data_IF_574642501647
#
_entry.id   IF_574642501647
#
_cell.length_a   1.000
_cell.length_b   1.000
_cell.length_c   1.000
_cell.angle_alpha   90.00
_cell.angle_beta   90.00
_cell.angle_gamma   90.00
#
_symmetry.space_group_name_H-M   'P 1'
#
loop_
_entity.id
_entity.type
_entity.pdbx_description
1 polymer ?
#
# COMPACT_ATOMS: atom_id res chain seq x y z
N UNK A 1 -23.27 -34.44 -63.15
CA UNK A 1 -23.92 -34.23 -61.90
C UNK A 1 -22.59 -34.20 -60.55
N UNK A 2 -22.39 -32.74 -60.46
CA UNK A 2 -20.91 -33.01 -59.69
C UNK A 2 -21.86 -32.25 -58.11
N UNK A 3 -21.35 -33.56 -57.51
CA UNK A 3 -21.53 -33.41 -55.94
C UNK A 3 -20.83 -32.36 -55.35
N UNK A 4 -21.01 -31.10 -54.91
CA UNK A 4 -20.32 -30.25 -54.06
C UNK A 4 -20.43 -30.45 -52.39
N UNK A 5 -19.03 -30.82 -51.58
CA UNK A 5 -19.28 -30.82 -50.39
C UNK A 5 -18.92 -30.00 -49.93
N UNK A 6 -20.26 -29.62 -49.18
CA UNK A 6 -19.72 -28.21 -47.80
C UNK A 6 -19.09 -28.93 -46.85
N UNK A 7 -17.97 -28.63 -46.53
CA UNK A 7 -16.95 -28.95 -45.43
C UNK A 7 -17.66 -27.86 -44.77
N UNK A 8 -18.29 -28.09 -43.20
CA UNK A 8 -18.76 -27.03 -42.34
C UNK A 8 -17.27 -26.99 -41.38
N UNK A 9 -16.47 -26.05 -41.40
CA UNK A 9 -15.23 -26.00 -40.52
C UNK A 9 -16.18 -25.37 -38.81
N UNK A 10 -16.06 -27.05 -38.01
CA UNK A 10 -16.39 -26.26 -37.23
C UNK A 10 -15.30 -25.49 -36.30
N UNK A 11 -15.34 -24.07 -36.05
CA UNK A 11 -14.52 -23.55 -35.35
C UNK A 11 -14.21 -24.13 -33.79
N UNK A 12 -14.04 -24.92 -33.11
CA UNK A 12 -13.83 -24.97 -31.98
C UNK A 12 -13.01 -24.05 -31.49
N UNK A 13 -13.53 -22.95 -31.25
CA UNK A 13 -12.87 -21.36 -29.74
C UNK A 13 -12.99 -22.42 -28.81
N UNK A 14 -11.68 -22.66 -28.77
CA UNK A 14 -10.71 -23.01 -27.67
C UNK A 14 -10.76 -21.79 -26.70
N UNK A 15 -11.88 -21.42 -26.01
CA UNK A 15 -12.12 -20.35 -24.61
C UNK A 15 -10.71 -21.18 -23.83
N UNK A 16 -9.66 -20.72 -23.64
CA UNK A 16 -8.55 -20.48 -22.86
C UNK A 16 -9.48 -20.01 -21.72
N UNK A 17 -9.97 -20.75 -20.51
CA UNK A 17 -9.97 -19.96 -19.45
C UNK A 17 -8.71 -19.68 -18.98
N UNK A 18 -8.27 -18.00 -18.97
CA UNK A 18 -7.24 -17.57 -18.45
C UNK A 18 -7.49 -17.86 -16.95
N UNK A 19 -7.04 -19.16 -16.13
CA UNK A 19 -7.10 -19.03 -14.99
C UNK A 19 -6.78 -17.90 -14.36
N UNK A 20 -7.57 -16.58 -13.70
CA UNK A 20 -7.04 -15.57 -13.37
C UNK A 20 -6.37 -15.54 -12.06
N UNK A 21 -5.02 -15.69 -12.22
CA UNK A 21 -4.12 -15.63 -10.84
C UNK A 21 -4.61 -15.00 -9.66
N UNK A 22 -4.61 -15.99 -8.49
CA UNK A 22 -5.10 -14.65 -7.70
C UNK A 22 -3.72 -14.45 -6.72
N UNK A 23 -4.04 -14.08 -6.41
CA UNK A 23 -2.99 -12.88 -5.29
C UNK A 23 -3.20 -13.61 -4.08
N UNK A 24 -2.22 -13.70 -3.42
CA UNK A 24 -1.18 -14.43 -2.07
C UNK A 24 -1.69 -13.91 -0.96
N UNK A 25 -2.87 -14.01 -0.78
CA UNK A 25 -3.29 -13.15 0.95
C UNK A 25 -3.31 -14.10 2.27
N UNK A 26 -2.20 -14.21 2.88
CA UNK A 26 -1.95 -14.59 4.00
C UNK A 26 -2.87 -14.70 4.80
N UNK A 27 -3.10 -13.35 5.69
CA UNK A 27 -3.62 -13.10 6.83
C UNK A 27 -5.35 -12.98 6.46
N UNK A 28 -6.00 -13.69 7.14
CA UNK A 28 -7.22 -14.09 7.20
C UNK A 28 -8.23 -13.03 7.15
N UNK A 29 -7.93 -11.67 7.95
CA UNK A 29 -8.23 -10.42 8.29
C UNK A 29 -8.68 -9.57 6.64
N UNK A 30 -7.19 -9.74 6.60
CA UNK A 30 -6.70 -8.77 5.30
C UNK A 30 -7.41 -9.37 4.34
N UNK A 31 -7.56 -10.66 3.85
CA UNK A 31 -8.48 -11.29 3.12
C UNK A 31 -9.83 -10.98 2.89
N UNK A 32 -10.83 -11.08 4.43
CA UNK A 32 -11.70 -11.25 4.21
C UNK A 32 -12.42 -9.78 4.29
N UNK A 33 -11.50 -8.46 4.36
CA UNK A 33 -11.96 -6.96 3.51
C UNK A 33 -11.70 -7.10 2.31
N UNK A 34 -10.77 -7.57 1.91
CA UNK A 34 -10.59 -7.61 0.70
C UNK A 34 -11.86 -8.13 -0.70
N UNK A 35 -11.93 -9.56 -0.10
CA UNK A 35 -13.05 -9.77 -0.53
C UNK A 35 -14.25 -9.54 -0.22
N UNK A 36 -14.74 -8.37 0.74
CA UNK A 36 -16.43 -8.14 1.23
C UNK A 36 -16.03 -6.97 0.34
N UNK A 37 -15.30 -6.19 -0.21
CA UNK A 37 -15.18 -5.02 -0.76
C UNK A 37 -15.71 -5.47 -1.98
N UNK A 38 -16.65 -4.92 -2.69
CA UNK A 38 -17.44 -5.53 -4.09
C UNK A 38 -17.01 -4.27 -5.03
N UNK A 39 -16.19 -3.27 -4.50
CA UNK A 39 -15.29 -2.15 -5.90
C UNK A 39 -13.87 -2.85 -6.10
N UNK A 40 -13.21 -3.76 -4.89
CA UNK A 40 -12.20 -4.42 -5.25
C UNK A 40 -12.39 -5.69 -5.51
N UNK A 41 -12.97 -6.91 -5.11
CA UNK A 41 -13.76 -8.37 -5.69
C UNK A 41 -14.63 -8.36 -6.69
N UNK A 42 -14.99 -7.63 -7.82
CA UNK A 42 -15.93 -7.66 -9.07
C UNK A 42 -16.77 -8.74 -9.36
N UNK A 43 -15.80 -9.68 -9.12
CA UNK A 43 -16.61 -11.10 -10.02
C UNK A 43 -17.14 -11.84 -8.45
N UNK A 44 -17.38 -11.41 -7.74
CA UNK A 44 -18.11 -11.85 -6.15
C UNK A 44 -17.76 -13.24 -5.55
N UNK A 45 -16.45 -13.78 -6.00
CA UNK A 45 -15.67 -15.10 -6.03
C UNK A 45 -15.27 -14.83 -4.35
N UNK A 46 -14.28 -15.93 -4.12
CA UNK A 46 -13.61 -15.98 -2.06
C UNK A 46 -12.33 -15.50 -2.44
N UNK A 47 -11.97 -14.99 -4.10
CA UNK A 47 -10.74 -14.69 -4.10
C UNK A 47 -10.26 -13.37 -4.56
N UNK A 48 -9.01 -12.42 -4.55
CA UNK A 48 -9.05 -11.70 -5.56
C UNK A 48 -7.42 -12.21 -6.27
N UNK A 49 -8.34 -11.62 -7.96
CA UNK A 49 -7.27 -12.12 -8.74
C UNK A 49 -6.72 -10.80 -8.82
N UNK A 50 -5.13 -11.34 -9.73
CA UNK A 50 -4.40 -9.85 -10.20
C UNK A 50 -5.01 -9.04 -10.87
N UNK A 51 -5.76 -9.32 -11.85
CA UNK A 51 -6.30 -8.48 -12.66
C UNK A 51 -6.95 -7.10 -11.81
N UNK A 52 -8.22 -7.88 -10.47
CA UNK A 52 -8.64 -6.96 -9.87
C UNK A 52 -8.00 -6.25 -9.00
N UNK A 53 -6.71 -6.48 -8.42
CA UNK A 53 -6.33 -5.78 -7.32
C UNK A 53 -5.10 -4.94 -8.33
N UNK A 54 -4.99 -5.26 -9.59
CA UNK A 54 -3.94 -3.94 -10.87
C UNK A 54 -5.25 -3.19 -10.82
N UNK A 55 -6.42 -3.31 -10.99
CA UNK A 55 -7.12 -2.62 -11.54
C UNK A 55 -7.32 -1.15 -10.90
N UNK A 56 -7.45 -1.69 -9.09
CA UNK A 56 -8.01 -1.05 -8.51
C UNK A 56 -7.29 0.50 -8.05
N UNK A 57 -7.92 1.29 -7.97
CA UNK A 57 -7.30 2.62 -7.90
C UNK A 57 -7.71 3.72 -6.82
N UNK A 58 -8.88 3.17 -5.90
CA UNK A 58 -8.96 3.74 -5.17
C UNK A 58 -8.38 3.23 -3.44
N UNK A 59 -9.41 3.98 -2.77
CA UNK A 59 -8.43 3.64 -1.01
C UNK A 59 -8.82 2.59 -0.35
N UNK A 60 -7.87 1.88 0.15
CA UNK A 60 -7.62 0.49 1.33
C UNK A 60 -7.96 1.69 2.33
N UNK A 61 -8.95 0.89 2.90
CA UNK A 61 -9.20 1.34 4.73
C UNK A 61 -9.54 0.23 5.16
N UNK A 62 -7.97 -0.45 5.72
CA UNK A 62 -8.28 -1.93 6.53
C UNK A 62 -8.04 -1.44 7.98
N UNK A 63 -8.62 -0.52 8.14
CA UNK A 63 -8.27 -0.17 10.09
C UNK A 63 -8.46 -0.86 10.82
N UNK A 64 -8.69 -1.20 11.89
CA UNK A 64 -8.72 -1.97 13.20
C UNK A 64 -9.38 -2.90 12.93
N UNK A 65 -8.29 -3.81 12.01
CA UNK A 65 -9.08 -5.28 12.02
C UNK A 65 -8.14 -6.34 12.40
N UNK A 66 -7.45 -6.41 13.16
CA UNK A 66 -6.60 -7.27 13.88
C UNK A 66 -5.29 -7.93 12.40
N UNK A 67 -5.21 -7.31 11.63
CA UNK A 67 -4.38 -7.68 10.40
C UNK A 67 -3.03 -7.95 11.34
N UNK A 68 -2.15 -8.81 10.61
CA UNK A 68 -0.65 -9.09 11.32
C UNK A 68 0.42 -8.92 10.04
N UNK A 69 -0.22 -9.04 8.82
CA UNK A 69 0.24 -9.31 7.53
C UNK A 69 -0.56 -8.80 6.44
N UNK A 70 0.07 -7.83 5.77
CA UNK A 70 -0.74 -7.19 4.71
C UNK A 70 0.42 -7.65 3.17
N UNK A 71 0.84 -8.89 3.20
CA UNK A 71 0.63 -9.65 2.38
C UNK A 71 -0.21 -9.77 0.91
N UNK A 72 -0.16 -9.28 0.02
CA UNK A 72 -0.54 -9.63 -1.36
C UNK A 72 -1.22 -7.46 -1.48
N UNK A 73 -0.86 -6.99 -0.91
CA UNK A 73 -0.79 -5.50 -0.97
C UNK A 73 -0.17 -4.88 -2.30
N UNK A 74 1.28 -5.59 -2.26
CA UNK A 74 1.66 -5.17 -3.20
C UNK A 74 1.55 -5.50 -5.19
N UNK A 75 0.61 -6.16 -5.05
CA UNK A 75 -0.46 -6.53 -6.50
C UNK A 75 -1.06 -5.26 -6.70
N UNK A 76 -1.31 -4.26 -5.19
CA UNK A 76 -2.32 -2.84 -5.96
C UNK A 76 -1.69 -1.95 -6.36
N UNK A 77 -0.94 -1.95 -7.42
CA UNK A 77 0.11 -1.42 -8.10
C UNK A 77 -1.04 0.16 -8.30
N UNK A 78 -1.88 0.28 -8.27
CA UNK A 78 -2.62 1.82 -8.92
C UNK A 78 -3.19 2.21 -7.47
N UNK A 79 -2.76 1.84 -6.11
CA UNK A 79 -3.43 2.41 -5.10
C UNK A 79 -2.41 3.88 -5.04
N UNK A 80 -3.97 4.52 -4.08
CA UNK A 80 -3.31 6.08 -4.27
C UNK A 80 -3.13 5.95 -2.56
N UNK A 81 -4.48 5.25 -1.85
CA UNK A 81 -4.44 5.85 -0.63
C UNK A 81 -4.54 4.46 0.53
N UNK A 82 -3.89 4.49 1.26
CA UNK A 82 -3.71 3.16 2.23
C UNK A 82 -3.48 3.93 3.70
N UNK A 83 -4.91 3.31 3.92
CA UNK A 83 -4.86 2.80 5.58
C UNK A 83 -5.02 1.70 6.42
N UNK A 84 -4.07 1.10 6.83
CA UNK A 84 -3.79 0.00 7.64
C UNK A 84 -3.87 0.24 9.11
N UNK A 85 -3.89 1.59 9.80
CA UNK A 85 -4.11 2.14 11.44
C UNK A 85 -4.62 1.08 12.92
N UNK A 86 -4.00 0.98 13.44
CA UNK A 86 -4.71 0.31 14.38
C UNK A 86 -4.85 -0.83 14.12
N UNK A 87 -3.57 -1.61 13.82
CA UNK A 87 -3.44 -3.15 13.41
C UNK A 87 -2.45 -3.98 14.13
N UNK A 88 -1.91 -4.93 13.96
CA UNK A 88 -0.71 -5.81 14.62
C UNK A 88 0.25 -6.22 13.42
N UNK A 89 0.64 -4.97 12.74
CA UNK A 89 1.47 -5.33 11.97
C UNK A 89 3.03 -5.05 12.76
N UNK A 90 3.59 -6.28 11.83
CA UNK A 90 5.75 -6.00 12.48
C UNK A 90 6.61 -5.87 11.46
N UNK A 91 5.91 -5.88 10.14
CA UNK A 91 6.23 -5.45 9.03
C UNK A 91 5.54 -4.92 7.91
N UNK A 92 5.89 -3.86 6.96
CA UNK A 92 5.25 -3.31 6.32
C UNK A 92 5.89 -3.01 4.87
N UNK A 93 5.64 -4.00 3.62
CA UNK A 93 6.21 -3.62 2.89
C UNK A 93 5.12 -2.77 1.36
N UNK A 94 5.60 -1.59 1.01
CA UNK A 94 4.99 -0.99 0.30
C UNK A 94 5.49 -0.87 -1.12
N UNK A 95 6.57 -1.28 -1.18
CA UNK A 95 7.40 -0.72 -2.15
C UNK A 95 7.28 -0.88 -3.99
N UNK A 96 6.05 -1.86 -3.93
CA UNK A 96 5.16 -1.93 -5.19
C UNK A 96 4.38 -1.01 -5.34
N UNK A 97 3.43 -0.25 -4.16
CA UNK A 97 2.54 1.11 -4.36
C UNK A 97 2.90 2.30 -4.96
N UNK A 98 3.67 2.14 -5.57
CA UNK A 98 4.38 3.69 -5.84
C UNK A 98 3.59 4.80 -6.39
N UNK A 99 2.56 4.63 -6.82
CA UNK A 99 1.19 5.86 -6.84
C UNK A 99 0.68 5.95 -5.11
N UNK A 100 1.18 5.49 -4.37
CA UNK A 100 0.68 6.27 -2.97
C UNK A 100 0.93 7.43 -2.71
N UNK A 101 -0.73 8.61 -2.48
CA UNK A 101 -0.26 9.56 -1.98
C UNK A 101 -0.10 9.90 -0.38
N UNK A 102 -0.86 8.94 -0.09
CA UNK A 102 -1.48 8.89 0.99
C UNK A 102 -0.96 7.54 1.98
N UNK A 103 -0.22 7.52 3.01
CA UNK A 103 0.27 6.62 4.08
C UNK A 103 -0.51 6.70 5.45
N UNK A 104 -1.29 5.93 6.02
CA UNK A 104 -1.72 5.65 7.22
C UNK A 104 -1.34 4.31 7.86
N UNK A 105 0.07 3.88 8.63
CA UNK A 105 0.09 3.11 9.36
C UNK A 105 0.44 2.93 10.58
N UNK A 106 0.25 4.34 11.48
CA UNK A 106 0.28 4.48 12.71
C UNK A 106 -0.62 3.05 13.95
N UNK A 107 -0.26 3.01 15.06
CA UNK A 107 -0.67 2.28 16.07
C UNK A 107 -0.53 0.87 15.26
N UNK A 108 0.57 0.49 15.52
CA UNK A 108 0.95 -0.83 14.61
C UNK A 108 2.13 -1.08 15.45
N UNK A 109 2.61 -2.04 15.31
CA UNK A 109 4.29 -2.54 16.15
C UNK A 109 5.69 -3.24 15.34
N UNK A 110 5.62 -2.09 13.98
CA UNK A 110 6.45 -1.95 12.78
C UNK A 110 7.88 -1.23 13.73
N UNK A 111 8.77 -1.75 13.37
CA UNK A 111 10.09 -1.38 13.80
C UNK A 111 11.19 -1.17 12.96
N UNK A 112 10.55 -1.18 11.61
CA UNK A 112 10.95 -0.11 10.09
C UNK A 112 10.39 0.00 9.25
N UNK A 113 10.41 1.02 8.39
CA UNK A 113 9.09 1.40 7.46
C UNK A 113 10.53 1.98 6.51
N UNK A 114 10.34 1.49 5.25
CA UNK A 114 10.72 1.98 4.10
C UNK A 114 9.99 2.29 2.73
N UNK A 115 10.06 3.75 2.77
CA UNK A 115 9.01 4.29 1.99
C UNK A 115 9.93 5.21 0.74
N UNK A 116 11.07 4.30 0.75
CA UNK A 116 11.71 5.08 -0.27
C UNK A 116 11.56 5.03 -2.01
N UNK A 117 10.68 3.61 -2.08
CA UNK A 117 9.84 3.60 -3.35
C UNK A 117 8.79 4.98 -3.60
N UNK A 118 7.34 5.30 -2.39
CA UNK A 118 6.93 5.97 -2.76
C UNK A 118 6.74 7.23 -2.62
N UNK A 119 7.67 7.99 -3.31
CA UNK A 119 8.27 9.18 -4.18
C UNK A 119 6.81 10.22 -4.19
N UNK A 120 5.40 9.77 -4.55
CA UNK A 120 4.53 10.44 -4.41
C UNK A 120 3.58 10.94 -3.07
N UNK A 121 4.20 10.51 -2.24
CA UNK A 121 3.70 10.61 -1.18
C UNK A 121 3.82 11.79 -0.43
N UNK A 122 2.31 12.29 -0.21
CA UNK A 122 2.32 13.74 -0.03
C UNK A 122 2.02 13.90 2.28
N UNK A 123 1.19 12.97 2.15
CA UNK A 123 1.06 12.25 4.07
C UNK A 123 1.71 11.61 4.39
N UNK A 124 2.33 11.19 5.53
CA UNK A 124 2.50 10.01 6.25
C UNK A 124 2.60 10.36 7.50
N UNK A 125 1.37 9.31 8.20
CA UNK A 125 1.25 8.63 9.35
C UNK A 125 1.75 7.79 10.06
N UNK A 126 2.97 7.58 10.71
CA UNK A 126 3.62 6.59 11.13
C UNK A 126 3.54 6.18 12.86
N UNK A 127 2.87 7.73 13.40
CA UNK A 127 3.17 7.32 14.68
C UNK A 127 2.49 6.27 15.85
N UNK A 128 2.91 6.18 16.68
CA UNK A 128 2.59 5.02 17.97
C UNK A 128 3.26 3.80 17.09
N UNK A 129 4.33 3.70 16.50
CA UNK A 129 5.08 2.11 16.23
C UNK A 129 6.36 2.48 17.48
N UNK A 130 7.22 1.49 16.69
CA UNK A 130 8.58 1.16 17.36
C UNK A 130 10.18 1.51 16.66
N UNK A 131 9.71 2.48 15.74
CA UNK A 131 10.86 2.75 14.41
C UNK A 131 12.23 3.28 15.31
N UNK A 132 13.57 2.82 14.89
CA UNK A 132 14.60 2.89 15.09
C UNK A 132 15.47 4.44 14.77
N UNK A 133 14.80 4.53 12.85
CA UNK A 133 15.35 5.05 11.96
C UNK A 133 13.71 5.64 11.77
N UNK A 134 14.13 6.48 10.35
CA UNK A 134 12.94 6.92 9.04
C UNK A 134 13.67 7.73 8.13
N UNK A 135 13.85 6.94 6.83
CA UNK A 135 14.22 7.69 5.99
C UNK A 135 12.99 8.45 5.35
N UNK A 136 12.82 9.55 4.67
CA UNK A 136 12.06 10.70 4.00
C UNK A 136 13.01 11.31 2.96
N UNK A 137 13.91 10.46 2.74
CA UNK A 137 14.78 11.71 1.76
C UNK A 137 14.13 11.52 0.42
N UNK A 138 13.59 10.32 -0.28
CA UNK A 138 13.20 10.17 -1.87
C UNK A 138 11.83 10.71 -1.79
N UNK A 139 11.59 11.51 -0.48
CA UNK A 139 9.61 11.90 -0.47
C UNK A 139 9.92 13.44 -0.38
N UNK A 140 10.19 13.80 -1.91
CA UNK A 140 10.52 15.41 -1.71
C UNK A 140 9.54 16.51 -1.83
N UNK A 141 7.65 15.61 -2.03
CA UNK A 141 6.76 16.69 -2.21
C UNK A 141 5.79 15.71 -1.28
N UNK A 142 6.36 15.36 0.34
CA UNK A 142 6.01 15.38 1.57
C UNK A 142 5.35 17.06 1.98
N UNK A 143 3.99 16.65 2.73
CA UNK A 143 3.76 17.83 3.49
C UNK A 143 3.24 17.78 4.56
N UNK A 144 2.87 16.66 4.82
CA UNK A 144 2.48 16.39 6.51
C UNK A 144 3.39 14.83 6.23
N UNK A 145 4.25 15.04 7.76
CA UNK A 145 4.70 13.77 8.29
C UNK A 145 4.20 13.90 10.35
N UNK A 146 3.87 12.71 10.55
CA UNK A 146 3.18 12.39 11.79
C UNK A 146 4.40 11.41 12.08
N UNK A 147 5.57 11.07 12.51
CA UNK A 147 6.20 10.03 13.37
C UNK A 147 6.39 9.80 14.94
N UNK A 148 5.41 11.04 15.51
CA UNK A 148 5.79 11.04 16.80
C UNK A 148 5.21 9.38 17.88
N UNK A 149 5.41 9.22 19.11
CA UNK A 149 6.03 8.13 20.09
C UNK A 149 6.74 7.17 18.92
N UNK A 150 8.23 7.50 18.70
CA UNK A 150 8.62 6.28 18.09
C UNK A 150 9.57 6.25 18.90
N UNK A 151 10.86 5.59 18.11
CA UNK A 151 12.56 5.71 18.78
C UNK A 151 13.36 6.07 17.83
N UNK A 152 13.16 6.80 17.55
CA UNK A 152 13.92 7.52 16.57
C UNK A 152 14.64 8.99 17.47
N UNK A 153 16.28 8.26 17.12
CA UNK A 153 17.48 9.13 17.31
C UNK A 153 17.67 10.05 16.44
N UNK A 154 17.41 10.41 15.53
CA UNK A 154 17.88 11.57 13.85
C UNK A 154 16.36 10.86 13.14
N UNK A 155 16.36 12.37 12.91
CA UNK A 155 15.29 12.98 11.72
C UNK A 155 16.11 13.58 10.93
N UNK A 156 16.09 13.12 9.75
CA UNK A 156 16.53 14.25 8.66
C UNK A 156 15.44 14.29 7.68
N UNK A 157 14.92 16.07 7.67
CA UNK A 157 13.85 16.40 6.62
C UNK A 157 14.73 17.35 5.44
N UNK A 158 15.84 17.86 5.41
CA UNK A 158 15.98 18.47 4.34
C UNK A 158 15.58 19.00 3.18
N UNK A 159 15.80 17.52 2.82
CA UNK A 159 15.33 16.99 1.34
C UNK A 159 13.86 17.22 1.25
N UNK A 160 12.63 17.18 2.48
CA UNK A 160 11.27 17.83 2.29
C UNK A 160 10.95 18.86 2.50
N UNK A 161 11.55 20.00 1.51
CA UNK A 161 11.03 21.56 1.48
C UNK A 161 9.85 21.78 1.18
N UNK A 162 8.78 20.47 0.85
CA UNK A 162 7.58 20.96 0.82
C UNK A 162 6.54 20.75 2.72
N UNK A 163 7.32 20.18 3.18
CA UNK A 163 6.70 20.13 4.72
C UNK A 163 6.61 21.43 5.15
N UNK A 164 5.00 21.24 5.62
CA UNK A 164 4.50 22.30 6.23
C UNK A 164 4.14 21.51 7.57
N UNK A 165 3.75 20.26 8.27
CA UNK A 165 3.82 19.88 9.25
C UNK A 165 4.62 18.47 10.05
N UNK A 166 4.80 19.11 10.54
CA UNK A 166 5.85 18.12 11.49
C UNK A 166 5.44 17.54 12.68
N UNK A 167 5.01 16.45 13.19
CA UNK A 167 4.57 15.98 14.35
C UNK A 167 6.05 15.05 14.74
N UNK A 168 6.81 14.69 15.89
CA UNK A 168 8.00 14.22 15.69
C UNK A 168 8.03 14.02 17.60
N UNK A 169 7.19 13.80 18.17
CA UNK A 169 7.04 14.16 19.47
C UNK A 169 7.27 12.82 20.13
N UNK A 170 8.04 12.44 20.91
CA UNK A 170 7.86 11.53 22.11
C UNK A 170 8.46 10.34 21.04
N UNK A 171 10.31 10.70 20.50
CA UNK A 171 11.43 10.05 20.39
C UNK A 171 12.40 10.13 20.54
N UNK A 172 13.37 9.84 20.62
CA UNK A 172 14.80 9.95 21.32
C UNK A 172 15.94 10.89 20.77
N UNK A 173 15.17 11.93 19.81
CA UNK A 173 15.63 13.10 19.05
C UNK A 173 16.45 14.19 20.08
N UNK A 174 17.84 14.28 19.86
CA UNK A 174 18.75 15.21 20.35
C UNK A 174 18.79 16.64 19.82
N UNK A 175 18.67 16.73 18.46
CA UNK A 175 18.72 17.53 17.59
C UNK A 175 17.45 17.40 16.45
N UNK A 176 17.23 18.32 15.60
CA UNK A 176 16.42 18.58 14.80
C UNK A 176 16.32 19.88 13.54
N UNK A 177 17.11 19.81 12.76
CA UNK A 177 17.33 20.88 11.83
C UNK A 177 15.72 21.06 10.71
N UNK A 178 15.17 22.09 10.38
CA UNK A 178 13.94 22.47 10.05
C UNK A 178 14.53 23.52 8.96
N UNK A 179 15.58 24.07 8.92
CA UNK A 179 16.11 25.35 8.34
C UNK A 179 15.71 25.19 6.71
N UNK A 180 15.69 24.22 6.19
CA UNK A 180 15.24 23.97 4.55
C UNK A 180 13.53 23.77 4.48
N UNK A 181 13.12 23.32 5.43
CA UNK A 181 11.14 23.56 5.18
C UNK A 181 10.71 24.90 5.53
N UNK A 182 10.67 25.29 4.15
CA UNK A 182 10.30 26.93 4.49
C UNK A 182 8.83 26.88 3.91
N UNK A 183 8.15 26.00 3.78
CA UNK A 183 7.01 26.21 3.22
C UNK A 183 5.59 26.65 4.04
#
# INVERSE_FOLDING_TARGET
MKKMYLSLLVALGSSMLLNAQNVNIPDANFKAYLVGNTAINTNGDTEIQISEATAYTGTIECRNLLIKDLKGIEAFTALTDLNCAYNQLTTLDVSANTALTVLYCYNNKLTTLDVSANTALTVLWCYNNQLTTLDVSAITVLTFLDCGNNHLTTLDVSANTALTDLWCYNNQLTTLDVSANTA
#
